data_IF_832471106273
#
_entry.id   IF_832471106273
#
_cell.length_a   1.000
_cell.length_b   1.000
_cell.length_c   1.000
_cell.angle_alpha   90.00
_cell.angle_beta   90.00
_cell.angle_gamma   90.00
#
_symmetry.space_group_name_H-M   'P 1'
#
loop_
_entity.id
_entity.type
_entity.pdbx_description
1 polymer ?
#
# COMPACT_ATOMS: atom_id res chain seq x y z
N UNK A 1 14.69 10.81 -0.03
CA UNK A 1 15.46 10.54 1.10
C UNK A 1 15.57 8.81 1.48
N UNK A 2 16.40 7.88 1.79
CA UNK A 2 16.20 6.75 2.30
C UNK A 2 14.90 6.14 2.94
N UNK A 3 14.50 5.04 3.29
CA UNK A 3 13.60 4.66 3.61
C UNK A 3 14.44 4.75 5.65
N UNK A 4 13.47 5.45 6.44
CA UNK A 4 14.00 4.97 7.82
C UNK A 4 13.83 3.57 8.38
N UNK A 5 13.31 2.79 7.58
CA UNK A 5 13.41 1.28 8.44
C UNK A 5 14.16 0.67 7.95
N UNK A 6 14.95 -0.11 8.96
CA UNK A 6 16.43 -1.01 8.43
C UNK A 6 15.88 -1.92 7.16
N UNK A 7 17.36 -2.21 6.94
CA UNK A 7 17.34 -3.31 5.54
C UNK A 7 16.53 -4.37 6.01
N UNK A 8 16.98 -5.00 7.36
CA UNK A 8 16.38 -6.29 7.32
C UNK A 8 14.35 -6.11 7.55
N UNK A 9 13.91 -5.13 8.30
CA UNK A 9 12.61 -5.09 8.00
C UNK A 9 12.51 -4.74 6.31
N UNK A 10 12.62 -3.98 5.76
CA UNK A 10 12.56 -3.77 4.12
C UNK A 10 12.45 -5.40 3.45
N UNK A 11 13.54 -6.08 3.84
CA UNK A 11 13.78 -7.56 3.08
C UNK A 11 12.50 -8.54 3.98
N UNK A 12 12.12 -8.48 4.46
CA UNK A 12 10.90 -9.28 5.42
C UNK A 12 9.87 -8.78 5.00
N UNK A 13 9.60 -7.39 4.88
CA UNK A 13 8.21 -6.90 4.06
C UNK A 13 8.56 -7.79 2.13
N UNK A 14 9.40 -7.34 1.84
CA UNK A 14 9.87 -8.10 0.35
C UNK A 14 9.27 -9.52 0.52
N UNK A 15 9.69 -10.00 1.00
CA UNK A 15 9.35 -11.99 1.51
C UNK A 15 7.85 -12.08 1.39
N UNK A 16 7.14 -11.10 2.22
CA UNK A 16 5.87 -11.09 2.65
C UNK A 16 4.71 -10.89 1.15
N UNK A 17 5.89 -9.63 0.89
CA UNK A 17 5.08 -9.15 -0.77
C UNK A 17 4.87 -10.44 -1.42
N UNK A 18 6.29 -11.34 -1.99
CA UNK A 18 6.70 -12.37 -2.88
C UNK A 18 5.69 -13.56 -2.40
N UNK A 19 5.36 -13.54 -1.01
CA UNK A 19 4.33 -15.10 -1.28
C UNK A 19 2.92 -14.59 -1.25
N UNK A 20 2.66 -13.21 -1.06
CA UNK A 20 1.16 -12.99 -1.49
C UNK A 20 0.84 -12.55 -2.82
N UNK A 21 1.94 -12.36 -4.02
CA UNK A 21 2.03 -12.06 -5.53
C UNK A 21 2.07 -14.24 -5.79
N UNK A 22 2.45 -14.75 -5.00
CA UNK A 22 2.42 -16.07 -5.46
C UNK A 22 0.81 -17.10 -5.26
N UNK A 23 0.57 -16.12 -4.38
CA UNK A 23 -0.44 -17.14 -3.97
C UNK A 23 -1.88 -16.34 -4.92
N UNK A 24 -1.79 -15.31 -5.04
CA UNK A 24 -2.72 -14.48 -5.25
C UNK A 24 -2.02 -13.23 -6.95
N UNK A 25 -1.69 -14.20 -7.63
CA UNK A 25 -1.34 -13.38 -9.00
C UNK A 25 -1.69 -12.16 -9.69
N UNK A 26 -3.05 -12.78 -9.63
CA UNK A 26 -4.06 -11.81 -10.46
C UNK A 26 -4.51 -10.00 -9.22
N UNK A 27 -4.76 -11.16 -8.25
CA UNK A 27 -5.07 -9.76 -7.18
C UNK A 27 -4.02 -8.45 -6.65
N UNK A 28 -2.81 -9.69 -6.50
CA UNK A 28 -1.21 -8.79 -6.05
C UNK A 28 -1.51 -7.67 -7.70
N UNK A 29 -1.63 -8.33 -8.76
CA UNK A 29 -1.66 -7.45 -9.79
C UNK A 29 -2.72 -6.39 -10.06
N UNK A 30 -3.80 -6.45 -9.35
CA UNK A 30 -4.65 -5.56 -9.69
C UNK A 30 -4.33 -4.34 -8.06
N UNK A 31 -3.94 -4.89 -7.47
CA UNK A 31 -3.48 -4.20 -6.42
C UNK A 31 -2.15 -3.19 -6.47
N UNK A 32 -1.47 -3.54 -7.92
CA UNK A 32 -0.18 -2.62 -8.19
C UNK A 32 -0.84 -1.65 -9.11
N UNK A 33 -1.60 -1.96 -9.85
CA UNK A 33 -2.11 -1.06 -10.89
C UNK A 33 -3.06 -0.22 -10.23
N UNK A 34 -4.02 -0.27 -8.60
CA UNK A 34 -4.72 -0.04 -8.27
C UNK A 34 -3.38 1.66 -7.53
N UNK A 35 -2.74 1.45 -7.66
CA UNK A 35 -1.09 2.30 -6.68
C UNK A 35 -0.43 2.85 -7.64
N UNK A 36 -0.25 2.27 -8.82
CA UNK A 36 0.01 3.37 -9.85
C UNK A 36 -0.70 4.32 -10.86
N UNK A 37 -1.77 3.73 -10.89
CA UNK A 37 -3.07 4.92 -11.16
C UNK A 37 -3.26 5.79 -10.33
N UNK A 38 -3.13 5.56 -9.07
CA UNK A 38 -3.42 6.67 -8.04
C UNK A 38 -2.32 7.37 -7.41
N UNK A 39 -1.20 7.86 -8.06
CA UNK A 39 -0.05 8.04 -7.41
C UNK A 39 0.09 9.46 -6.67
N UNK A 40 -1.17 10.52 -7.07
CA UNK A 40 -1.29 11.57 -7.21
C UNK A 40 -1.99 11.96 -5.31
N UNK A 41 -2.63 10.36 -5.34
CA UNK A 41 -3.51 10.31 -3.59
C UNK A 41 -2.53 10.07 -2.63
N UNK A 42 -0.83 9.44 -2.76
CA UNK A 42 -0.20 9.00 -2.16
C UNK A 42 -0.23 7.80 -1.57
N UNK A 43 0.57 6.96 -1.37
CA UNK A 43 0.18 5.72 -1.13
C UNK A 43 0.25 5.02 0.83
N UNK A 44 -0.08 6.17 1.54
CA UNK A 44 -0.18 6.23 2.89
C UNK A 44 -1.48 6.47 3.01
N UNK A 45 -2.52 6.88 1.96
CA UNK A 45 -3.54 7.36 1.89
C UNK A 45 -4.58 6.53 1.61
N UNK A 46 -4.06 5.41 0.33
CA UNK A 46 -4.74 4.31 -0.63
C UNK A 46 -4.43 3.43 0.79
N UNK A 47 -3.35 3.18 1.50
CA UNK A 47 -3.01 2.45 3.06
C UNK A 47 -3.92 2.63 4.00
N UNK A 48 -4.35 3.65 4.08
CA UNK A 48 -5.55 3.73 5.26
C UNK A 48 -7.10 3.38 5.37
N UNK A 49 -7.20 4.24 3.71
CA UNK A 49 -8.48 2.91 3.49
C UNK A 49 -8.39 2.00 2.61
N UNK A 50 -7.87 1.55 2.34
CA UNK A 50 -7.95 -0.19 2.20
C UNK A 50 -7.24 -1.01 3.79
N UNK A 51 -6.81 -0.59 4.43
CA UNK A 51 -7.24 -0.84 5.75
C UNK A 51 -8.16 -0.44 7.00
N UNK A 52 -9.10 0.38 6.12
CA UNK A 52 -10.43 1.12 6.78
C UNK A 52 -10.08 1.90 7.92
N UNK A 53 -8.87 2.43 7.94
CA UNK A 53 -8.25 3.16 9.33
C UNK A 53 -9.10 4.94 9.03
N UNK A 54 -9.61 5.02 7.72
CA UNK A 54 -9.88 6.22 7.31
C UNK A 54 -11.01 6.45 6.06
N UNK A 55 -11.77 7.08 6.07
CA UNK A 55 -12.91 7.44 4.75
C UNK A 55 -12.00 8.57 3.57
N UNK A 56 -12.83 8.74 2.86
CA UNK A 56 -12.70 9.87 1.83
C UNK A 56 -12.50 11.32 2.42
N UNK A 57 -13.64 11.51 3.08
CA UNK A 57 -14.17 12.82 3.85
C UNK A 57 -12.98 12.73 4.66
N UNK A 58 -12.91 11.86 5.71
CA UNK A 58 -11.72 12.00 7.01
C UNK A 58 -10.42 12.24 5.96
N UNK A 59 -10.29 11.96 5.16
CA UNK A 59 -8.91 12.45 4.78
C UNK A 59 -8.76 13.50 4.14
N UNK A 60 -9.70 13.80 3.87
CA UNK A 60 -10.18 15.41 3.31
C UNK A 60 -11.01 16.52 4.43
N UNK A 61 -10.63 16.19 6.02
CA UNK A 61 -11.07 16.90 7.02
C UNK A 61 -12.28 17.37 7.40
N UNK A 62 -13.14 17.06 6.18
CA UNK A 62 -15.12 17.20 6.10
C UNK A 62 -15.54 16.02 7.22
N UNK A 63 -15.89 16.80 8.21
CA UNK A 63 -16.62 15.86 9.04
C UNK A 63 -18.28 16.20 8.67
#
# INVERSE_FOLDING_TARGET
MPAVASLEDLKKVEEQLRTIKENHPQGYAGLVELFRQNRKIGYKNICKLMMGEATPEKLKGIE
#
